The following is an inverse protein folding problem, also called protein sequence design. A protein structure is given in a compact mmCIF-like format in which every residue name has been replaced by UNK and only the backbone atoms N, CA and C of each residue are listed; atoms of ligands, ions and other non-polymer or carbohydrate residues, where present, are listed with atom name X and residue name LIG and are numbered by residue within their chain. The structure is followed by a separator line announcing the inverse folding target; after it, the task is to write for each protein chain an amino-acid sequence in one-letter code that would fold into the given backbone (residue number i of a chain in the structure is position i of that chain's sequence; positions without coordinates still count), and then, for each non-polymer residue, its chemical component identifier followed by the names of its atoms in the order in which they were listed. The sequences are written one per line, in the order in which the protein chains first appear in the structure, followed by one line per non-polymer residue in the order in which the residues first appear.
data_IF_078976447428
#
_entry.id   IF_078976447428
#
_cell.length_a   1.000
_cell.length_b   1.000
_cell.length_c   1.000
_cell.angle_alpha   90.00
_cell.angle_beta   90.00
_cell.angle_gamma   90.00
#
_symmetry.space_group_name_H-M   'P 1'
#
loop_
_entity.id
_entity.type
_entity.pdbx_description
1 polymer ?
#
# COMPACT_ATOMS: atom_id res chain seq x y z
N UNK A 1 12.45 -46.82 20.70
CA UNK A 1 11.50 -45.38 20.09
C UNK A 1 12.38 -43.77 21.36
N UNK A 2 13.25 -44.17 21.76
CA UNK A 2 13.56 -42.14 22.02
C UNK A 2 14.94 -41.92 20.94
N UNK A 3 15.43 -42.73 20.48
CA UNK A 3 16.08 -42.90 19.44
C UNK A 3 15.48 -42.16 17.65
N UNK A 4 14.60 -43.03 17.48
CA UNK A 4 13.37 -42.71 16.01
C UNK A 4 13.11 -41.23 16.83
N UNK A 5 12.65 -40.79 17.95
CA UNK A 5 11.93 -39.72 18.25
C UNK A 5 13.25 -38.32 17.79
N UNK A 6 13.99 -38.73 18.71
CA UNK A 6 15.36 -37.68 18.06
C UNK A 6 15.88 -37.51 16.71
N UNK A 7 15.78 -38.25 15.62
CA UNK A 7 16.17 -38.58 14.95
C UNK A 7 14.77 -37.53 13.95
N UNK A 8 13.43 -37.72 14.14
CA UNK A 8 12.52 -36.87 13.66
C UNK A 8 12.97 -35.55 13.56
N UNK A 9 12.85 -35.09 15.33
CA UNK A 9 13.79 -33.81 16.06
C UNK A 9 14.24 -33.30 15.13
N UNK A 10 15.47 -33.85 14.70
CA UNK A 10 16.95 -33.40 13.56
C UNK A 10 16.28 -33.39 11.95
N UNK A 11 15.44 -33.57 11.91
CA UNK A 11 14.81 -33.28 10.36
C UNK A 11 13.69 -32.15 10.08
N UNK A 12 12.81 -32.18 11.38
CA UNK A 12 12.15 -31.42 11.73
C UNK A 12 12.97 -29.55 11.93
N UNK A 13 13.71 -29.74 12.53
CA UNK A 13 14.37 -28.98 13.39
C UNK A 13 15.56 -28.38 12.09
N UNK A 14 15.86 -28.81 11.01
CA UNK A 14 15.91 -28.46 9.62
C UNK A 14 15.54 -27.81 8.96
N UNK A 15 14.22 -29.08 9.17
CA UNK A 15 12.85 -27.83 8.37
C UNK A 15 13.08 -26.42 8.84
N UNK A 16 12.73 -26.50 10.10
CA UNK A 16 12.50 -24.95 10.52
C UNK A 16 13.54 -24.16 10.60
N UNK A 17 14.82 -24.23 10.41
CA UNK A 17 15.91 -23.33 10.14
C UNK A 17 15.53 -22.77 8.45
N UNK A 18 15.03 -24.01 7.77
CA UNK A 18 14.88 -23.19 6.03
C UNK A 18 13.95 -22.51 6.16
N UNK A 19 12.66 -22.66 7.02
CA UNK A 19 11.86 -21.98 7.37
C UNK A 19 11.75 -20.57 7.58
N UNK A 20 13.13 -20.62 9.11
CA UNK A 20 13.18 -19.26 9.53
C UNK A 20 14.21 -18.41 8.50
N UNK A 21 14.99 -19.18 7.63
CA UNK A 21 15.71 -18.39 6.23
C UNK A 21 14.81 -17.88 5.05
N UNK A 22 13.88 -18.61 4.95
CA UNK A 22 12.95 -18.09 4.01
C UNK A 22 12.40 -17.18 4.82
N UNK A 23 11.81 -16.68 5.68
CA UNK A 23 11.02 -16.05 6.59
C UNK A 23 12.04 -14.34 6.08
N UNK A 24 13.30 -14.63 6.49
CA UNK A 24 14.10 -13.65 6.92
C UNK A 24 14.64 -12.82 5.60
N UNK A 25 14.64 -13.81 4.17
CA UNK A 25 14.49 -13.63 3.30
C UNK A 25 13.63 -12.87 2.52
N UNK A 26 12.57 -13.01 3.11
CA UNK A 26 11.09 -12.32 2.89
C UNK A 26 10.80 -11.34 3.18
N UNK A 27 11.62 -10.99 4.65
CA UNK A 27 11.10 -10.22 5.59
C UNK A 27 12.25 -8.68 4.98
N UNK A 28 14.18 -9.15 4.08
CA UNK A 28 14.63 -8.31 3.90
C UNK A 28 14.66 -8.37 2.87
N UNK A 29 13.81 -8.72 1.94
CA UNK A 29 13.58 -8.33 0.31
C UNK A 29 13.40 -6.86 0.06
N UNK A 30 12.97 -5.77 0.38
CA UNK A 30 12.56 -4.78 0.65
C UNK A 30 14.06 -3.90 0.41
N UNK A 31 15.34 -4.52 0.50
CA UNK A 31 16.58 -4.22 0.25
C UNK A 31 17.21 -4.96 -1.37
N UNK A 32 16.76 -5.73 -1.37
CA UNK A 32 17.13 -6.02 -2.69
C UNK A 32 16.29 -5.24 -4.41
N UNK A 33 17.06 -4.77 -4.69
CA UNK A 33 17.16 -3.86 -6.35
C UNK A 33 16.36 -4.55 -7.08
N UNK A 34 15.23 -4.22 -7.60
CA UNK A 34 14.66 -4.74 -8.27
C UNK A 34 14.75 -4.52 -10.06
N UNK A 35 15.47 -3.78 -10.09
CA UNK A 35 16.43 -3.69 -11.21
C UNK A 35 17.20 -4.41 -11.35
N UNK A 36 18.17 -4.94 -10.39
CA UNK A 36 19.16 -5.82 -10.57
C UNK A 36 18.41 -7.15 -10.83
N UNK A 37 17.18 -7.60 -9.42
CA UNK A 37 16.99 -9.11 -9.06
C UNK A 37 15.61 -8.89 -9.31
N UNK A 38 14.47 -8.65 -10.16
CA UNK A 38 13.37 -8.34 -10.44
C UNK A 38 12.46 -9.42 -9.63
N UNK A 39 12.52 -11.05 -9.69
CA UNK A 39 12.28 -12.04 -9.29
C UNK A 39 12.35 -11.92 -7.63
N UNK A 40 13.72 -11.70 -7.31
CA UNK A 40 14.30 -11.72 -5.98
C UNK A 40 13.36 -10.84 -4.97
N UNK A 41 13.34 -9.57 -5.86
CA UNK A 41 12.65 -8.17 -5.46
C UNK A 41 11.14 -8.44 -4.78
N UNK A 42 10.63 -9.80 -5.45
CA UNK A 42 9.26 -10.51 -4.86
C UNK A 42 9.13 -11.16 -3.80
N UNK A 43 9.93 -11.19 -3.28
CA UNK A 43 10.10 -12.32 -1.92
C UNK A 43 8.89 -12.29 -0.89
N UNK A 44 8.83 -10.88 -0.72
CA UNK A 44 7.94 -10.11 -0.01
C UNK A 44 7.06 -10.20 -0.12
N UNK A 45 6.11 -10.65 -0.60
CA UNK A 45 4.46 -11.32 -1.14
C UNK A 45 4.59 -12.22 -0.25
N UNK A 46 5.77 -13.64 -0.13
CA UNK A 46 5.59 -14.57 0.22
C UNK A 46 5.64 -14.27 1.96
N UNK A 47 5.65 -12.96 2.67
CA UNK A 47 6.25 -12.90 3.54
C UNK A 47 5.30 -13.52 4.78
N UNK A 48 3.96 -13.25 4.31
CA UNK A 48 2.88 -13.67 5.37
C UNK A 48 2.98 -15.10 5.58
N UNK A 49 3.44 -16.00 4.58
CA UNK A 49 3.03 -17.43 4.53
C UNK A 49 3.89 -17.97 5.66
N UNK A 50 5.44 -17.58 5.30
CA UNK A 50 6.67 -17.57 6.07
C UNK A 50 6.40 -17.31 7.57
N UNK A 51 5.84 -16.24 7.80
CA UNK A 51 5.28 -16.12 9.49
C UNK A 51 4.70 -16.77 9.86
N UNK A 52 3.38 -17.50 9.21
CA UNK A 52 2.69 -17.98 9.99
C UNK A 52 3.37 -19.64 10.41
N UNK A 53 4.15 -19.87 9.08
CA UNK A 53 4.69 -20.88 9.05
C UNK A 53 5.64 -20.94 10.14
N UNK A 54 6.25 -19.92 10.57
CA UNK A 54 7.39 -20.25 11.99
C UNK A 54 6.77 -19.81 13.20
N UNK A 55 5.80 -19.22 13.34
CA UNK A 55 4.83 -19.06 14.39
C UNK A 55 4.24 -20.42 15.02
N UNK A 56 3.99 -21.37 14.00
CA UNK A 56 3.26 -22.44 14.00
C UNK A 56 4.17 -23.31 14.41
N UNK A 57 5.88 -23.09 13.99
CA UNK A 57 7.46 -23.61 14.44
C UNK A 57 7.36 -23.35 16.06
N UNK A 58 7.25 -22.55 16.22
CA UNK A 58 7.21 -21.47 17.72
C UNK A 58 6.45 -22.37 18.33
N UNK A 59 5.29 -22.56 18.21
CA UNK A 59 4.17 -22.92 18.70
C UNK A 59 4.49 -24.53 18.94
N UNK A 60 4.64 -25.40 18.14
CA UNK A 60 5.12 -26.66 18.32
C UNK A 60 6.08 -26.82 19.26
N UNK A 61 7.04 -26.24 18.70
CA UNK A 61 8.13 -26.79 20.20
C UNK A 61 8.67 -26.38 20.93
N UNK A 62 7.76 -25.13 21.86
CA UNK A 62 7.71 -24.88 22.85
C UNK A 62 6.67 -26.24 24.18
N UNK A 63 5.78 -27.11 22.93
CA UNK A 63 5.20 -28.18 23.58
C UNK A 63 5.93 -29.20 23.41
N UNK A 64 6.73 -29.42 22.24
CA UNK A 64 7.74 -30.53 22.35
C UNK A 64 9.22 -30.94 22.75
N UNK A 65 10.00 -29.61 22.16
CA UNK A 65 11.42 -29.36 22.66
C UNK A 65 11.70 -27.33 23.08
N UNK A 66 11.38 -27.47 24.11
CA UNK A 66 11.44 -25.74 24.52
C UNK A 66 12.54 -25.17 23.94
N UNK A 67 13.57 -26.00 24.06
CA UNK A 67 15.06 -25.62 23.09
C UNK A 67 15.17 -25.28 21.97
N UNK A 68 14.04 -25.63 21.34
CA UNK A 68 14.18 -25.99 19.72
C UNK A 68 13.20 -24.51 19.27
N UNK A 69 12.42 -23.80 20.69
CA UNK A 69 11.72 -23.08 19.88
C UNK A 69 12.46 -21.93 19.63
N UNK A 70 13.30 -21.43 20.27
CA UNK A 70 14.81 -20.30 20.39
C UNK A 70 15.17 -20.07 18.82
N UNK A 71 14.89 -21.19 17.96
CA UNK A 71 15.38 -21.13 16.22
C UNK A 71 13.94 -19.94 15.79
N UNK A 72 12.66 -20.47 16.30
CA UNK A 72 11.80 -19.71 15.78
C UNK A 72 11.57 -18.44 16.15
N UNK A 73 12.13 -18.25 17.50
CA UNK A 73 11.68 -17.12 18.18
C UNK A 73 12.58 -15.67 17.64
N UNK A 74 14.21 -16.19 17.29
CA UNK A 74 14.95 -15.85 16.66
C UNK A 74 14.98 -14.84 15.65
N UNK A 75 14.44 -15.84 14.63
CA UNK A 75 13.48 -15.42 13.30
C UNK A 75 12.47 -14.18 13.54
N UNK A 76 11.77 -15.00 14.11
CA UNK A 76 10.87 -13.86 14.74
C UNK A 76 10.90 -12.48 14.64
N UNK A 77 11.80 -12.09 15.74
CA UNK A 77 12.48 -11.59 16.70
C UNK A 77 13.47 -10.54 15.24
N UNK A 78 14.55 -10.87 14.51
CA UNK A 78 15.27 -10.39 13.17
C UNK A 78 13.66 -9.99 12.51
N UNK A 79 12.65 -10.34 12.38
CA UNK A 79 11.67 -10.08 11.56
C UNK A 79 10.33 -8.80 12.17
N UNK A 80 10.88 -8.34 13.40
CA UNK A 80 10.07 -7.79 14.03
C UNK A 80 9.73 -6.08 13.31
N UNK A 81 10.78 -6.10 12.68
CA UNK A 81 10.28 -4.73 11.65
C UNK A 81 9.03 -4.87 10.52
N UNK A 82 9.39 -6.21 9.82
CA UNK A 82 8.82 -6.26 8.56
C UNK A 82 7.33 -7.10 9.56
N UNK A 83 7.23 -7.68 10.31
CA UNK A 83 6.42 -7.74 11.17
C UNK A 83 5.21 -6.45 11.76
N UNK A 84 5.75 -5.70 12.03
CA UNK A 84 4.86 -4.29 12.27
C UNK A 84 4.76 -3.79 11.51
N UNK A 85 5.53 -3.74 9.85
CA UNK A 85 5.23 -2.80 8.50
C UNK A 85 3.72 -3.80 8.23
N UNK A 86 3.46 -4.84 8.25
CA UNK A 86 2.80 -5.59 7.95
C UNK A 86 1.35 -6.04 8.54
N UNK A 87 1.71 -5.94 9.82
CA UNK A 87 0.41 -6.16 10.59
C UNK A 87 0.81 -5.37 12.02
N UNK A 88 0.81 -3.91 11.74
CA UNK A 88 0.85 -3.38 13.09
C UNK A 88 -0.44 -3.51 13.78
N UNK A 89 0.09 -3.47 15.09
CA UNK A 89 -1.10 -3.23 16.29
C UNK A 89 -0.42 -2.31 17.38
N UNK A 90 -1.72 -1.08 17.34
CA UNK A 90 -1.64 -0.27 17.84
C UNK A 90 -3.15 0.12 19.34
N UNK A 91 -2.61 -0.27 20.68
CA UNK A 91 -3.18 -0.92 21.53
C UNK A 91 -3.64 0.66 22.17
N UNK A 92 -2.65 1.35 22.52
CA UNK A 92 -3.04 2.80 22.85
C UNK A 92 -3.49 3.50 21.87
N UNK A 93 -4.73 4.79 21.85
CA UNK A 93 -5.21 5.71 20.63
C UNK A 93 -5.11 6.75 21.57
N UNK A 94 -4.35 7.56 20.76
CA UNK A 94 -4.29 8.80 21.44
C UNK A 94 -5.45 9.66 20.55
N UNK A 95 -5.82 10.95 21.55
CA UNK A 95 -6.79 11.33 21.18
C UNK A 95 -6.25 12.16 19.69
N UNK A 96 -7.26 12.55 18.86
CA UNK A 96 -7.16 13.63 17.53
C UNK A 96 -6.80 15.00 18.30
N UNK A 97 -5.38 15.73 18.68
CA UNK A 97 -5.06 16.75 18.48
C UNK A 97 -6.27 17.65 17.86
N UNK A 98 -6.38 19.07 18.67
CA UNK A 98 -7.39 20.27 18.17
C UNK A 98 -6.70 21.02 16.74
N UNK A 99 -7.26 21.16 15.74
CA UNK A 99 -6.17 21.87 14.48
C UNK A 99 -5.92 20.46 13.93
N UNK A 100 -6.01 18.78 13.67
CA UNK A 100 -5.50 18.17 13.03
C UNK A 100 -6.27 18.28 11.64
N UNK A 101 -5.69 17.98 10.62
CA UNK A 101 -6.29 17.97 9.34
C UNK A 101 -6.46 16.33 9.37
N UNK A 102 -7.51 16.27 8.58
CA UNK A 102 -8.13 14.95 7.89
C UNK A 102 -7.89 15.12 6.62
N UNK A 103 -6.77 14.01 6.44
CA UNK A 103 -5.80 13.39 4.79
C UNK A 103 -6.91 12.38 4.09
N UNK A 104 -7.35 12.46 3.11
CA UNK A 104 -7.76 11.28 2.36
C UNK A 104 -6.82 10.70 1.63
N UNK A 105 -6.61 9.43 0.65
CA UNK A 105 -6.23 9.07 -0.49
C UNK A 105 -7.26 7.62 -0.95
N UNK A 106 -7.60 8.20 -2.43
CA UNK A 106 -8.42 6.47 -2.75
C UNK A 106 -8.11 6.56 -4.31
N UNK A 107 -8.21 5.50 -4.37
CA UNK A 107 -7.83 5.54 -5.90
C UNK A 107 -9.69 4.81 -6.53
N UNK A 108 -9.95 5.48 -7.27
CA UNK A 108 -11.60 5.82 -7.30
C UNK A 108 -12.59 4.80 -8.51
N UNK A 109 -11.37 3.75 -8.63
CA UNK A 109 -11.50 3.03 -9.96
C UNK A 109 -12.53 3.71 -11.45
N UNK A 110 -12.30 4.69 -11.65
CA UNK A 110 -13.14 5.85 -12.38
C UNK A 110 -14.25 6.38 -11.91
N UNK A 111 -14.06 6.41 -10.56
CA UNK A 111 -15.70 6.90 -9.74
C UNK A 111 -16.85 5.75 -10.00
N UNK A 112 -16.13 4.43 -9.76
CA UNK A 112 -17.08 2.91 -9.96
C UNK A 112 -17.30 2.92 -11.63
N UNK A 113 -16.02 3.10 -12.11
CA UNK A 113 -16.41 2.73 -13.95
C UNK A 113 -17.58 3.55 -14.57
N UNK A 114 -17.17 5.09 -14.63
CA UNK A 114 -17.26 6.33 -14.97
C UNK A 114 -19.15 5.84 -14.77
N UNK A 115 -19.31 6.12 -13.45
CA UNK A 115 -20.96 5.38 -13.31
C UNK A 115 -21.72 7.02 -12.86
N UNK A 116 -22.66 7.18 -14.24
CA UNK A 116 -23.30 8.61 -13.60
C UNK A 116 -23.85 9.17 -12.46
N UNK A 117 -23.74 10.05 -12.43
CA UNK A 117 -24.22 10.78 -10.83
C UNK A 117 -25.37 11.44 -11.23
N UNK A 118 -26.86 10.73 -10.60
CA UNK A 118 -28.22 11.43 -11.12
C UNK A 118 -28.59 11.37 -9.10
N UNK A 119 -29.95 12.10 -9.31
CA UNK A 119 -30.14 12.40 -8.62
C UNK A 119 -31.36 11.51 -8.09
N UNK A 120 -31.71 10.49 -8.63
CA UNK A 120 -32.55 9.22 -7.91
C UNK A 120 -31.40 8.11 -7.97
N UNK A 121 -30.14 8.64 -8.71
CA UNK A 121 -29.32 7.15 -7.83
C UNK A 121 -27.74 8.19 -8.16
N UNK A 122 -27.52 8.34 -6.93
CA UNK A 122 -26.34 9.69 -6.72
C UNK A 122 -25.00 8.09 -6.96
N UNK A 123 -23.87 8.94 -7.57
CA UNK A 123 -22.76 8.04 -7.18
C UNK A 123 -22.38 7.94 -6.48
N UNK A 124 -21.81 6.14 -5.41
CA UNK A 124 -21.76 6.40 -4.41
C UNK A 124 -20.26 6.86 -3.77
N UNK A 125 -19.33 7.05 -4.82
CA UNK A 125 -17.89 7.34 -4.43
C UNK A 125 -18.04 8.90 -4.41
N UNK A 126 -18.43 9.86 -5.15
CA UNK A 126 -18.95 11.19 -4.76
C UNK A 126 -19.36 11.15 -3.44
N UNK A 127 -20.87 10.72 -3.36
CA UNK A 127 -21.70 10.42 -1.72
C UNK A 127 -20.80 10.58 -0.51
N UNK A 128 -19.48 9.41 -0.62
CA UNK A 128 -18.76 9.07 -0.06
C UNK A 128 -17.27 10.06 0.42
N UNK A 129 -16.71 10.94 -0.66
CA UNK A 129 -15.75 11.51 -0.71
C UNK A 129 -16.82 12.67 -0.07
N UNK A 130 -18.05 13.56 -0.32
CA UNK A 130 -18.81 14.47 0.39
C UNK A 130 -18.71 14.64 1.59
N UNK A 131 -19.24 13.15 2.06
CA UNK A 131 -19.09 12.65 3.43
C UNK A 131 -18.14 12.44 4.11
N UNK A 132 -17.00 12.59 3.59
CA UNK A 132 -15.83 12.00 4.60
C UNK A 132 -15.04 13.07 5.38
N UNK A 133 -15.60 14.40 5.51
CA UNK A 133 -15.26 15.55 6.04
C UNK A 133 -13.50 15.44 6.02
N UNK A 134 -13.21 14.82 5.17
CA UNK A 134 -11.31 15.42 4.71
C UNK A 134 -10.93 16.55 4.33
N UNK A 135 -10.06 17.14 4.79
CA UNK A 135 -9.65 19.12 4.53
C UNK A 135 -8.82 18.23 3.38
N UNK A 136 -8.43 17.48 2.90
CA UNK A 136 -7.59 17.17 1.93
C UNK A 136 -7.63 15.81 1.46
N UNK A 137 -8.36 15.87 -0.40
CA UNK A 137 -8.64 14.56 -0.75
C UNK A 137 -7.36 14.17 -1.94
N UNK A 138 -6.84 13.21 -1.70
CA UNK A 138 -6.06 12.74 -3.37
C UNK A 138 -6.43 11.76 -3.69
N UNK A 139 -7.02 11.50 -5.05
CA UNK A 139 -7.47 10.75 -5.55
C UNK A 139 -6.30 9.87 -7.06
N UNK A 140 -6.72 8.62 -7.08
CA UNK A 140 -5.84 8.44 -7.96
C UNK A 140 -7.04 7.95 -8.93
N UNK A 141 -7.12 7.65 -10.35
CA UNK A 141 -7.99 6.54 -11.19
C UNK A 141 -8.60 8.35 -11.19
N UNK A 142 -8.64 9.17 -11.55
CA UNK A 142 -9.47 10.54 -11.56
C UNK A 142 -9.86 10.16 -13.34
N UNK A 143 -10.76 9.36 -14.08
CA UNK A 143 -11.20 9.26 -14.74
C UNK A 143 -12.74 9.84 -15.21
N UNK A 144 -12.83 10.61 -15.64
CA UNK A 144 -14.31 12.02 -16.48
C UNK A 144 -14.13 12.04 -17.96
N UNK A 145 -15.45 12.23 -18.03
CA UNK A 145 -16.03 12.36 -19.33
C UNK A 145 -16.32 11.67 -20.68
N UNK A 146 -17.19 10.82 -19.29
CA UNK A 146 -18.02 10.07 -20.29
C UNK A 146 -19.52 10.54 -19.35
N UNK A 147 -20.18 9.16 -19.08
CA UNK A 147 -20.95 9.20 -17.63
C UNK A 147 -21.23 10.22 -16.82
N UNK A 148 -20.12 10.29 -16.52
CA UNK A 148 -19.69 11.18 -15.13
C UNK A 148 -18.29 12.20 -15.67
N UNK A 149 -19.25 13.23 -15.59
CA UNK A 149 -18.36 14.98 -16.40
C UNK A 149 -18.04 15.33 -15.06
N UNK A 150 -16.65 16.32 -15.71
CA UNK A 150 -15.82 17.00 -14.03
C UNK A 150 -16.62 18.16 -14.02
N UNK A 151 -17.59 18.40 -14.60
CA UNK A 151 -18.85 19.50 -13.99
C UNK A 151 -19.43 18.97 -12.62
N UNK A 152 -19.98 17.83 -12.61
CA UNK A 152 -20.56 16.70 -11.86
C UNK A 152 -19.53 16.54 -10.48
N UNK A 153 -18.46 16.02 -11.00
CA UNK A 153 -17.80 15.72 -9.77
C UNK A 153 -17.47 17.63 -8.66
N UNK A 154 -16.63 18.10 -9.74
CA UNK A 154 -16.63 19.52 -8.99
C UNK A 154 -18.25 19.94 -8.10
N UNK A 155 -19.18 19.77 -8.82
CA UNK A 155 -20.45 20.61 -7.87
C UNK A 155 -20.60 19.08 -6.68
N UNK A 156 -19.89 18.21 -7.05
CA UNK A 156 -20.68 17.01 -5.45
C UNK A 156 -19.14 17.69 -4.47
N UNK A 157 -18.26 18.35 -4.80
CA UNK A 157 -17.18 18.65 -4.02
C UNK A 157 -17.04 20.14 -4.05
N UNK A 158 -18.16 20.62 -4.16
CA UNK A 158 -17.74 22.28 -4.20
C UNK A 158 -17.78 22.50 -3.13
N UNK A 159 -17.41 21.83 -1.61
CA UNK A 159 -16.99 22.50 -0.55
C UNK A 159 -15.71 22.66 -0.65
N UNK A 160 -14.56 22.09 -1.24
CA UNK A 160 -13.27 22.25 -1.88
C UNK A 160 -13.14 23.58 -2.34
N UNK A 161 -12.78 24.69 -2.18
CA UNK A 161 -12.37 25.44 -3.06
C UNK A 161 -11.17 25.51 -4.05
N UNK A 162 -10.12 24.61 -3.73
CA UNK A 162 -8.86 24.47 -3.98
C UNK A 162 -9.01 23.03 -4.75
N UNK A 163 -8.40 22.62 -5.90
CA UNK A 163 -8.47 21.93 -6.40
C UNK A 163 -7.78 21.84 -7.68
N UNK A 164 -7.17 20.40 -8.42
CA UNK A 164 -6.58 20.19 -9.10
C UNK A 164 -6.60 19.23 -9.77
N UNK A 165 -6.41 19.01 -10.99
CA UNK A 165 -6.63 17.90 -11.45
C UNK A 165 -5.19 18.01 -12.50
N UNK A 166 -5.17 16.75 -12.92
CA UNK A 166 -3.53 15.86 -14.04
C UNK A 166 -3.80 14.87 -14.70
N UNK A 167 -3.77 15.52 -16.11
CA UNK A 167 -4.08 14.13 -16.70
C UNK A 167 -2.41 13.54 -17.14
N UNK A 168 -2.72 12.28 -16.65
CA UNK A 168 -1.78 11.26 -16.82
C UNK A 168 -1.33 10.66 -18.23
N UNK A 169 -2.40 10.02 -18.62
CA UNK A 169 -2.57 9.45 -19.93
C UNK A 169 -3.78 8.86 -20.41
N UNK A 170 -4.13 8.90 -21.95
CA UNK A 170 -5.87 9.05 -22.28
C UNK A 170 -6.89 9.51 -21.41
N UNK A 171 -7.52 8.93 -20.02
CA UNK A 171 -8.50 9.41 -19.57
C UNK A 171 -7.85 9.39 -17.86
N UNK A 172 -6.80 8.79 -17.94
CA UNK A 172 -6.38 8.41 -16.95
C UNK A 172 -5.84 9.85 -16.12
N UNK A 173 -5.59 10.22 -14.97
CA UNK A 173 -5.45 11.44 -14.19
C UNK A 173 -4.88 11.55 -12.35
N UNK A 174 -4.87 12.10 -11.99
CA UNK A 174 -4.91 12.11 -10.51
C UNK A 174 -5.83 13.88 -10.33
N UNK A 175 -6.69 13.65 -9.45
CA UNK A 175 -7.36 14.88 -8.13
C UNK A 175 -6.16 14.88 -7.49
N UNK A 176 -6.34 16.51 -6.64
CA UNK A 176 -6.41 16.96 -5.31
C UNK A 176 -7.31 17.91 -5.28
N UNK A 177 -8.15 17.77 -4.47
CA UNK A 177 -9.38 18.55 -3.76
C UNK A 177 -9.29 19.07 -2.34
N UNK A 178 -9.11 20.04 -2.13
CA UNK A 178 -8.28 20.83 -0.38
C UNK A 178 -9.80 22.36 -0.24
N UNK A 179 -9.41 21.49 1.04
CA UNK A 179 -9.86 23.01 2.11
C UNK A 179 -8.98 24.63 1.61
N UNK A 180 -7.85 24.25 1.92
CA UNK A 180 -6.48 24.91 1.70
C UNK A 180 -5.67 25.10 0.57
N UNK A 181 -5.37 26.18 0.68
CA UNK A 181 -4.62 26.93 -0.82
C UNK A 181 -3.95 25.95 -1.52
N UNK A 182 -3.59 25.48 -2.93
CA UNK A 182 -2.91 24.79 -3.53
C UNK A 182 -2.09 25.65 -4.21
N UNK A 183 -0.75 25.95 -3.65
CA UNK A 183 -0.36 27.27 -4.17
C UNK A 183 1.10 26.45 -5.24
N UNK A 184 1.11 25.20 -5.72
CA UNK A 184 1.60 24.32 -7.15
C UNK A 184 1.42 23.20 -7.29
N UNK A 185 1.26 22.82 -8.49
CA UNK A 185 1.12 21.29 -8.45
C UNK A 185 2.56 21.02 -9.95
N UNK A 186 2.95 20.14 -9.81
CA UNK A 186 4.10 19.30 -10.90
C UNK A 186 4.26 18.24 -11.11
N UNK A 187 3.87 17.27 -11.73
CA UNK A 187 4.06 16.05 -12.25
C UNK A 187 5.84 15.59 -11.88
N UNK A 188 5.75 14.41 -11.17
CA UNK A 188 7.26 14.02 -10.64
C UNK A 188 7.65 13.28 -12.18
N UNK A 189 9.08 13.50 -12.46
CA UNK A 189 9.12 13.18 -14.05
C UNK A 189 10.18 11.92 -13.48
N UNK A 190 9.57 10.79 -14.77
CA UNK A 190 10.03 9.60 -14.23
C UNK A 190 9.13 8.87 -15.78
N UNK A 191 9.88 8.03 -16.69
CA UNK A 191 8.83 7.31 -17.33
C UNK A 191 7.83 6.29 -17.19
N UNK A 192 6.46 6.59 -17.43
CA UNK A 192 5.54 6.00 -17.55
C UNK A 192 4.48 6.02 -18.36
N UNK A 193 3.86 5.07 -19.07
CA UNK A 193 2.92 5.50 -20.03
C UNK A 193 1.34 5.65 -19.28
N UNK A 194 1.13 4.75 -17.81
CA UNK A 194 -0.55 5.33 -17.84
C UNK A 194 -0.70 5.25 -16.51
N UNK A 195 1.13 5.68 -15.49
CA UNK A 195 0.91 5.98 -14.17
C UNK A 195 1.78 7.04 -13.94
N UNK A 196 1.38 7.68 -12.32
CA UNK A 196 2.25 9.12 -12.29
C UNK A 196 1.87 9.13 -10.91
N UNK A 197 2.71 10.53 -10.61
CA UNK A 197 2.63 11.24 -9.41
C UNK A 197 2.81 12.82 -9.71
N UNK A 198 2.06 13.10 -9.07
CA UNK A 198 2.20 14.70 -9.30
C UNK A 198 2.43 15.20 -7.38
N UNK A 199 3.25 16.26 -7.71
CA UNK A 199 3.71 16.78 -5.98
C UNK A 199 3.24 18.41 -6.30
N UNK A 200 2.70 18.14 -5.05
CA UNK A 200 1.39 19.67 -4.61
C UNK A 200 2.06 20.44 -3.52
N UNK A 201 2.15 21.79 -4.07
CA UNK A 201 2.51 22.10 -2.70
C UNK A 201 1.23 23.24 -1.88
N UNK A 202 0.71 22.57 -0.81
CA UNK A 202 -0.67 22.99 -0.13
C UNK A 202 -0.17 23.98 1.10
N UNK A 203 -0.57 25.20 1.32
CA UNK A 203 -0.79 25.82 2.45
C UNK A 203 -1.33 25.67 3.27
N UNK A 204 -1.35 25.06 4.71
CA UNK A 204 -1.75 24.97 5.61
C UNK A 204 -1.48 25.43 7.23
N UNK A 205 -2.67 25.94 7.50
CA UNK A 205 -2.24 27.03 9.32
C UNK A 205 -1.09 27.56 8.85
N UNK A 206 -0.75 28.10 7.43
CA UNK A 206 0.85 29.17 7.90
C UNK A 206 2.09 28.38 7.43
N UNK A 207 1.84 27.23 7.61
CA UNK A 207 3.16 26.69 6.44
C UNK A 207 2.50 26.12 5.45
N UNK A 208 3.67 25.18 4.47
CA UNK A 208 3.38 24.70 3.59
C UNK A 208 3.85 22.96 3.64
N UNK A 209 2.72 22.70 3.47
CA UNK A 209 2.87 20.86 3.44
C UNK A 209 3.02 20.71 1.80
N UNK A 210 3.93 19.27 1.59
CA UNK A 210 4.67 18.95 -0.06
C UNK A 210 3.89 18.14 0.43
N UNK A 211 2.37 17.69 -0.65
CA UNK A 211 1.74 16.53 -1.05
C UNK A 211 2.18 15.88 -2.11
N UNK A 212 2.48 14.76 -2.34
CA UNK A 212 3.21 13.98 -2.89
C UNK A 212 1.80 12.54 -3.77
N UNK A 213 0.73 13.06 -4.28
CA UNK A 213 -0.22 12.06 -4.85
C UNK A 213 0.51 11.09 -5.60
N UNK A 214 0.38 9.53 -5.57
CA UNK A 214 1.00 8.74 -6.10
C UNK A 214 0.19 7.93 -7.12
N UNK A 215 -0.14 7.09 -7.85
CA UNK A 215 -0.69 6.15 -8.83
C UNK A 215 0.89 5.21 -9.79
N UNK A 216 1.48 4.54 -8.98
CA UNK A 216 2.39 3.79 -9.22
C UNK A 216 2.38 2.85 -10.27
N UNK A 217 3.14 2.08 -11.53
CA UNK A 217 3.40 1.39 -11.90
C UNK A 217 2.32 -0.11 -11.76
N UNK A 218 0.99 -0.03 -12.45
CA UNK A 218 0.33 -1.37 -11.92
C UNK A 218 1.21 -2.84 -12.31
N UNK A 219 0.67 -3.67 -11.71
CA UNK A 219 1.05 -5.06 -12.13
C UNK A 219 0.40 -5.40 -13.71
N UNK A 220 -0.37 -4.39 -14.22
CA UNK A 220 -0.91 -5.26 -15.95
C UNK A 220 -1.66 -6.93 -15.51
N UNK A 221 -2.03 -7.42 -14.14
CA UNK A 221 -2.89 -8.38 -14.14
C UNK A 221 -3.90 -8.02 -15.41
N UNK A 222 -3.85 -8.49 -16.33
CA UNK A 222 -5.23 -9.50 -16.84
C UNK A 222 -6.08 -10.12 -16.30
N UNK A 223 -7.21 -9.86 -16.66
CA UNK A 223 -8.25 -10.76 -15.74
C UNK A 223 -8.23 -12.27 -16.50
N UNK A 224 -7.58 -12.39 -17.86
CA UNK A 224 -6.65 -13.53 -17.83
C UNK A 224 -5.70 -14.31 -16.98
N UNK A 225 -4.66 -13.53 -16.29
CA UNK A 225 -3.56 -13.73 -15.57
C UNK A 225 -4.64 -13.62 -14.04
N UNK A 226 -5.73 -13.25 -13.75
CA UNK A 226 -6.52 -13.20 -12.31
C UNK A 226 -7.23 -15.13 -12.16
N UNK A 227 -7.29 -15.23 -13.38
CA UNK A 227 -8.27 -16.47 -13.54
C UNK A 227 -7.09 -17.66 -13.75
N UNK A 228 -5.88 -17.23 -14.40
CA UNK A 228 -5.27 -18.55 -14.15
C UNK A 228 -5.00 -18.93 -12.46
N UNK A 229 -4.61 -17.83 -11.51
CA UNK A 229 -4.87 -17.70 -10.32
C UNK A 229 -5.76 -18.30 -9.90
N UNK A 230 -6.87 -18.08 -9.92
CA UNK A 230 -8.15 -18.62 -9.72
C UNK A 230 -8.32 -20.31 -9.82
N UNK A 231 -7.66 -20.56 -11.08
CA UNK A 231 -7.47 -21.86 -11.24
C UNK A 231 -6.34 -22.53 -10.23
N UNK A 232 -5.29 -21.73 -10.02
CA UNK A 232 -4.02 -22.75 -9.30
C UNK A 232 -4.61 -23.03 -7.59
N UNK A 233 -5.71 -21.78 -7.40
CA UNK A 233 -6.31 -22.25 -6.00
C UNK A 233 -7.19 -23.38 -5.76
N UNK A 234 -8.29 -23.06 -7.00
CA UNK A 234 -8.95 -23.91 -7.03
C UNK A 234 -8.62 -26.14 -7.30
N UNK A 235 -7.83 -25.86 -8.15
CA UNK A 235 -7.22 -27.20 -8.60
C UNK A 235 -5.35 -27.20 -8.98
N UNK A 236 -5.04 -27.22 -7.63
CA UNK A 236 -3.56 -26.97 -7.37
C UNK A 236 -2.68 -28.12 -7.89
N UNK A 237 -3.16 -28.07 -9.23
CA UNK A 237 -2.26 -29.16 -9.80
C UNK A 237 -0.56 -28.68 -10.01
N UNK A 238 0.50 -29.65 -9.92
CA UNK A 238 1.80 -29.37 -9.89
C UNK A 238 1.97 -28.79 -11.73
N UNK A 239 1.65 -28.79 -12.97
CA UNK A 239 1.57 -28.17 -13.92
C UNK A 239 1.54 -27.23 -14.02
N UNK A 240 0.43 -26.70 -13.59
CA UNK A 240 -0.77 -25.60 -13.40
C UNK A 240 -0.47 -24.38 -12.43
N UNK A 241 0.64 -24.69 -11.23
CA UNK A 241 0.69 -24.40 -10.20
C UNK A 241 2.21 -23.39 -10.55
N UNK A 242 3.41 -24.64 -11.50
CA UNK A 242 4.22 -24.11 -11.44
C UNK A 242 4.47 -23.53 -12.52
N UNK A 243 3.48 -23.45 -13.94
CA UNK A 243 3.41 -22.20 -14.94
C UNK A 243 2.82 -20.91 -14.33
N UNK A 244 1.73 -20.95 -13.86
CA UNK A 244 1.06 -19.73 -13.65
C UNK A 244 1.79 -18.84 -12.35
N UNK A 245 2.30 -19.50 -11.46
CA UNK A 245 3.29 -18.94 -10.90
C UNK A 245 4.14 -18.04 -11.58
N UNK A 246 5.15 -18.74 -12.38
CA UNK A 246 6.06 -18.27 -12.95
C UNK A 246 5.91 -17.49 -14.09
N UNK A 247 4.56 -16.83 -14.53
CA UNK A 247 3.85 -15.85 -15.31
C UNK A 247 3.27 -15.25 -14.19
N UNK A 248 2.36 -15.39 -13.50
CA UNK A 248 2.23 -14.51 -12.78
C UNK A 248 3.64 -13.47 -12.04
N UNK A 249 4.65 -13.86 -11.35
CA UNK A 249 5.99 -13.86 -11.01
C UNK A 249 6.96 -12.98 -11.84
N UNK A 250 6.62 -13.49 -13.47
CA UNK A 250 7.32 -12.68 -14.35
C UNK A 250 6.91 -11.49 -14.28
N UNK A 251 5.10 -10.91 -13.96
CA UNK A 251 4.72 -9.30 -14.25
C UNK A 251 4.48 -9.01 -13.50
N UNK A 252 4.95 -9.24 -12.54
CA UNK A 252 5.21 -9.01 -10.63
C UNK A 252 6.61 -8.16 -10.85
N UNK A 253 7.20 -9.13 -11.43
CA UNK A 253 8.79 -8.51 -11.40
C UNK A 253 8.99 -7.34 -12.01
N UNK A 254 8.37 -7.82 -13.22
CA UNK A 254 8.56 -6.74 -14.39
C UNK A 254 7.84 -5.36 -13.68
N UNK A 255 6.68 -5.28 -13.55
CA UNK A 255 6.23 -4.01 -12.76
C UNK A 255 6.97 -3.36 -11.47
N UNK A 256 7.62 -4.20 -10.62
CA UNK A 256 8.46 -4.10 -9.69
C UNK A 256 9.63 -3.34 -10.04
N UNK A 257 10.54 -3.63 -11.13
CA UNK A 257 11.31 -2.80 -11.93
C UNK A 257 10.90 -1.54 -12.05
N UNK A 258 9.88 -1.41 -12.92
CA UNK A 258 9.57 -0.20 -13.25
C UNK A 258 9.22 0.77 -11.91
N UNK A 259 8.59 0.46 -10.70
CA UNK A 259 8.02 1.13 -9.77
C UNK A 259 9.38 1.22 -9.07
N UNK A 260 10.55 0.29 -8.94
CA UNK A 260 11.98 1.03 -8.28
C UNK A 260 12.38 2.62 -8.80
N UNK A 261 12.14 2.53 -9.80
CA UNK A 261 12.78 3.53 -11.36
C UNK A 261 11.64 5.03 -10.58
N UNK A 262 10.66 4.39 -9.90
CA UNK A 262 9.55 5.84 -9.93
C UNK A 262 10.07 6.24 -8.49
N UNK A 263 9.85 5.11 -7.37
CA UNK A 263 10.43 5.36 -6.01
C UNK A 263 11.42 6.07 -5.93
N UNK A 264 12.48 5.90 -6.57
CA UNK A 264 14.13 6.50 -6.37
C UNK A 264 13.35 8.10 -6.93
N UNK A 265 12.77 8.30 -7.94
CA UNK A 265 12.71 9.33 -8.22
C UNK A 265 11.64 10.61 -7.17
N UNK A 266 10.63 9.97 -6.46
CA UNK A 266 9.92 10.64 -5.74
C UNK A 266 10.70 10.78 -4.42
N UNK A 267 11.71 9.48 -3.76
CA UNK A 267 12.56 9.97 -2.81
C UNK A 267 13.38 10.97 -3.17
N UNK A 268 13.98 11.07 -4.30
CA UNK A 268 14.84 12.12 -4.43
C UNK A 268 13.86 13.56 -4.45
N UNK A 269 12.73 13.73 -4.67
CA UNK A 269 11.98 14.89 -4.20
C UNK A 269 11.72 14.93 -2.89
N UNK A 270 11.30 14.14 -2.10
CA UNK A 270 11.30 14.30 -0.32
C UNK A 270 12.19 14.70 0.03
N UNK A 271 13.27 14.13 -0.58
CA UNK A 271 14.76 14.45 0.14
C UNK A 271 15.10 16.02 0.27
N UNK A 272 14.56 15.99 -1.28
CA UNK A 272 14.97 17.67 -1.53
C UNK A 272 14.26 18.48 -1.03
N UNK A 273 13.14 18.88 -0.44
CA UNK A 273 12.17 19.73 0.49
C UNK A 273 12.58 19.89 1.33
N UNK A 274 12.63 20.87 1.85
CA UNK A 274 13.02 21.83 2.81
C UNK A 274 12.17 23.03 3.66
N UNK A 275 10.63 22.45 3.08
CA UNK A 275 9.29 23.21 3.81
C UNK A 275 8.64 22.63 5.23
N UNK A 276 7.50 22.90 5.66
CA UNK A 276 6.84 22.68 6.54
C UNK A 276 7.15 20.70 6.65
N UNK A 277 5.87 20.39 6.33
CA UNK A 277 5.89 18.83 6.08
C UNK A 277 5.68 18.23 4.79
N UNK A 278 6.00 16.90 5.05
CA UNK A 278 5.37 16.68 3.63
C UNK A 278 4.57 15.22 4.06
N UNK A 279 3.86 14.75 2.87
CA UNK A 279 2.41 13.60 2.87
C UNK A 279 2.91 13.23 1.56
N UNK A 280 3.35 11.96 1.77
CA UNK A 280 3.38 11.33 0.10
C UNK A 280 2.13 9.99 0.37
N UNK A 281 1.26 9.98 -0.77
CA UNK A 281 0.42 9.36 -0.64
C UNK A 281 -0.31 8.36 -2.22
N UNK A 282 -1.20 7.57 -2.01
CA UNK A 282 -1.76 6.74 -3.02
C UNK A 282 -1.55 5.35 -3.04
N UNK A 283 -1.87 4.93 -4.35
CA UNK A 283 -1.73 4.48 -5.03
C UNK A 283 -0.04 3.30 -5.35
N UNK A 284 0.29 2.82 -4.33
CA UNK A 284 2.13 2.50 -4.65
C UNK A 284 2.04 0.69 -5.99
N UNK A 285 0.29 0.19 -5.74
CA UNK A 285 0.90 -1.10 -6.62
C UNK A 285 1.82 -1.96 -5.86
N UNK A 286 2.50 -2.26 -4.50
CA UNK A 286 3.10 -2.64 -4.57
C UNK A 286 2.70 -3.29 -2.34
N UNK A 287 3.31 -4.01 -2.29
CA UNK A 287 3.08 -4.14 -0.99
C UNK A 287 4.04 -3.43 0.38
N UNK A 288 3.44 -3.80 1.63
CA UNK A 288 4.38 -2.86 2.61
C UNK A 288 5.51 -3.23 2.91
N UNK A 289 6.20 -4.58 2.54
CA UNK A 289 7.70 -5.25 2.38
C UNK A 289 8.18 -5.45 0.72
N UNK A 290 8.00 -4.43 0.15
CA UNK A 290 8.41 -4.07 -0.99
C UNK A 290 9.46 -3.03 -1.03
N UNK A 291 10.54 -3.11 -1.95
CA UNK A 291 11.42 -2.09 -2.56
C UNK A 291 10.88 -0.98 -2.68
N UNK A 292 9.75 -0.32 -3.05
CA UNK A 292 8.87 0.75 -3.22
C UNK A 292 8.70 1.52 -2.32
N UNK A 293 7.71 0.36 -1.21
CA UNK A 293 7.57 1.13 0.24
C UNK A 293 8.61 1.77 0.88
N UNK A 294 9.87 0.82 1.00
CA UNK A 294 11.10 1.04 2.06
C UNK A 294 11.64 2.20 1.35
N UNK A 295 11.74 2.61 -0.33
CA UNK A 295 12.53 3.86 -1.07
C UNK A 295 11.74 4.89 -0.57
N UNK A 296 10.41 5.05 -1.07
CA UNK A 296 9.98 6.13 -0.68
C UNK A 296 9.46 6.42 0.86
N UNK A 297 9.16 5.36 1.12
CA UNK A 297 9.15 5.86 2.90
C UNK A 297 10.61 6.15 3.65
N UNK A 298 11.66 6.13 3.07
CA UNK A 298 12.95 6.96 3.97
C UNK A 298 13.57 8.16 4.38
N UNK A 299 13.15 8.38 5.54
CA UNK A 299 12.81 9.26 6.79
C UNK A 299 11.61 9.65 6.69
N UNK A 300 10.76 9.06 6.00
CA UNK A 300 9.31 9.49 6.45
C UNK A 300 8.59 8.06 7.43
N UNK A 301 7.52 8.27 8.40
CA UNK A 301 7.09 7.32 8.76
C UNK A 301 5.31 6.92 8.37
N UNK A 302 5.19 5.60 8.42
CA UNK A 302 4.22 5.16 7.25
C UNK A 302 2.60 5.39 8.70
N UNK A 303 1.84 6.18 8.13
CA UNK A 303 0.55 6.65 9.06
C UNK A 303 -0.05 5.46 9.52
N UNK A 304 -0.35 3.91 8.63
CA UNK A 304 -1.04 2.86 9.16
C UNK A 304 -0.20 2.44 10.07
N UNK A 305 1.16 2.07 9.74
CA UNK A 305 2.12 1.90 11.15
C UNK A 305 1.90 2.37 12.79
N UNK A 306 1.98 3.44 12.24
CA UNK A 306 1.67 4.61 13.53
C UNK A 306 0.57 4.31 14.28
N UNK A 307 -0.93 4.55 13.47
CA UNK A 307 -2.25 4.63 14.51
C UNK A 307 -3.15 3.65 13.84
N UNK A 308 -2.80 2.97 12.67
CA UNK A 308 -3.65 1.98 12.14
C UNK A 308 -3.90 0.88 12.24
N UNK A 309 -4.18 -0.37 12.56
CA UNK A 309 -4.51 -1.52 13.25
C UNK A 309 -4.70 -2.72 12.15
N UNK A 310 -3.92 -4.04 11.98
CA UNK A 310 -4.69 -5.25 11.39
C UNK A 310 -3.54 -4.87 9.95
N UNK A 311 -4.32 -5.53 8.76
CA UNK A 311 -3.83 -5.90 7.71
C UNK A 311 -3.86 -4.39 7.08
N UNK A 312 -4.71 -4.04 6.66
CA UNK A 312 -5.19 -2.68 6.42
C UNK A 312 -5.47 -3.04 4.93
N UNK A 313 -6.16 -3.93 4.27
CA UNK A 313 -6.35 -4.21 3.45
C UNK A 313 -6.87 -3.35 2.67
N UNK A 314 -6.26 -2.28 1.22
CA UNK A 314 -6.83 -1.30 0.67
C UNK A 314 -7.44 -1.90 -0.80
N UNK A 315 -6.65 -3.03 -1.48
CA UNK A 315 -7.03 -4.07 -2.59
C UNK A 315 -7.83 -5.07 -2.14
N UNK A 316 -9.19 -5.32 -2.85
CA UNK A 316 -9.99 -6.00 -2.41
C UNK A 316 -10.51 -7.53 -3.46
N UNK A 317 -9.69 -7.71 -4.75
CA UNK A 317 -10.65 -8.10 -5.82
C UNK A 317 -9.72 -9.55 -6.34
N UNK A 318 -10.26 -10.50 -6.59
CA UNK A 318 -10.12 -11.58 -6.96
C UNK A 318 -9.25 -12.80 -5.73
N UNK A 319 -9.66 -12.78 -4.64
CA UNK A 319 -8.85 -13.07 -3.91
C UNK A 319 -7.10 -12.81 -3.62
N UNK A 320 -6.70 -11.62 -4.45
CA UNK A 320 -5.69 -10.67 -3.78
C UNK A 320 -6.15 -9.34 -2.50
N UNK A 321 -5.95 -9.81 -1.90
CA UNK A 321 -6.05 -8.74 -0.32
C UNK A 321 -4.15 -8.54 0.01
N UNK A 322 -4.14 -7.15 -0.58
CA UNK A 322 -3.33 -6.33 -0.44
C UNK A 322 -3.70 -5.11 0.20
N UNK A 323 -2.62 -4.29 1.22
CA UNK A 323 -2.22 -3.20 1.62
C UNK A 323 -1.52 -2.67 0.60
N UNK A 324 -1.99 -1.50 -0.28
CA UNK A 324 -1.26 -1.44 -1.92
C UNK A 324 -1.87 0.23 -1.39
N UNK A 325 -2.30 0.97 -1.22
CA UNK A 325 -2.45 2.17 -0.80
C UNK A 325 -1.95 2.97 0.54
N UNK A 326 -1.12 3.83 0.54
CA UNK A 326 -0.24 3.69 1.60
C UNK A 326 -0.33 5.70 2.01
N UNK A 327 -0.21 6.29 3.00
CA UNK A 327 -0.24 7.53 3.77
C UNK A 327 1.34 7.25 4.24
N UNK A 328 1.99 8.25 3.99
CA UNK A 328 3.56 8.53 4.60
C UNK A 328 3.91 9.65 5.11
N UNK A 329 4.33 10.25 6.24
CA UNK A 329 4.47 11.17 6.67
C UNK A 329 6.10 11.81 7.57
N UNK A 330 6.14 12.67 7.00
CA UNK A 330 7.44 13.38 7.52
C UNK A 330 7.65 13.45 8.73
N UNK A 331 9.13 13.39 9.72
CA UNK A 331 8.87 12.99 10.73
C UNK A 331 8.20 14.19 12.02
N UNK A 332 8.36 15.49 11.84
CA UNK A 332 7.51 16.19 12.04
C UNK A 332 5.85 16.58 12.50
N UNK A 333 5.55 15.18 11.80
CA UNK A 333 3.96 15.11 11.43
C UNK A 333 3.88 13.88 12.46
N UNK A 334 2.47 14.10 12.60
CA UNK A 334 2.09 12.53 13.45
C UNK A 334 0.75 12.16 12.58
N UNK A 335 0.71 11.17 12.79
CA UNK A 335 -0.39 10.42 12.30
C UNK A 335 -1.75 9.80 13.50
N UNK A 336 -2.99 9.51 12.92
CA UNK A 336 -4.51 9.49 14.20
C UNK A 336 -5.16 8.93 13.72
N UNK A 337 -5.43 7.95 14.32
CA UNK A 337 -6.53 6.84 13.68
C UNK A 337 -6.31 6.26 12.00
N UNK A 338 -5.18 5.94 11.75
CA UNK A 338 -5.46 5.63 10.12
C UNK A 338 -6.52 5.00 10.06
N UNK A 339 -7.22 4.50 9.10
CA UNK A 339 -8.32 3.60 8.63
C UNK A 339 -8.06 3.22 7.39
N UNK A 340 -8.01 1.93 7.02
CA UNK A 340 -8.42 1.26 5.66
C UNK A 340 -10.28 1.56 5.66
N UNK A 341 -10.64 2.04 5.15
CA UNK A 341 -12.58 2.26 5.38
C UNK A 341 -13.45 1.78 4.36
N UNK A 342 -13.22 0.26 4.88
CA UNK A 342 -13.75 -0.88 4.03
C UNK A 342 -15.60 -0.78 3.78
N UNK A 343 -16.11 0.15 4.44
CA UNK A 343 -17.67 0.82 4.51
C UNK A 343 -17.98 0.73 2.86
N UNK A 344 -17.43 1.06 2.17
CA UNK A 344 -17.94 1.38 0.67
C UNK A 344 -17.31 0.87 -0.03
N UNK A 345 -17.90 0.15 -0.89
CA UNK A 345 -17.15 -1.02 -2.10
C UNK A 345 -17.74 -0.88 -3.47
N UNK A 346 -17.69 0.71 -3.86
CA UNK A 346 -17.72 1.19 -5.53
C UNK A 346 -16.36 0.78 -6.06
N UNK A 347 -15.12 1.09 -5.60
CA UNK A 347 -13.84 0.75 -6.07
C UNK A 347 -13.60 -1.07 -5.90
N UNK A 348 -12.45 -0.97 -6.42
CA UNK A 348 -11.69 -2.51 -6.03
C UNK A 348 -10.85 -2.50 -5.16
N UNK A 349 -10.48 -0.94 -4.73
CA UNK A 349 -9.19 -0.21 -3.69
C UNK A 349 -10.69 0.47 -2.37
N UNK A 350 -10.30 0.18 -1.46
CA UNK A 350 -11.02 1.08 -0.14
C UNK A 350 -9.90 2.19 0.21
N UNK A 351 -10.65 3.28 0.52
CA UNK A 351 -9.80 4.85 0.62
C UNK A 351 -8.87 4.52 1.95
N UNK A 352 -7.91 5.10 2.24
CA UNK A 352 -7.32 5.15 3.34
C UNK A 352 -6.89 7.05 3.93
N UNK A 353 -7.67 6.93 4.98
CA UNK A 353 -7.56 8.19 5.72
C UNK A 353 -6.63 8.17 7.12
N UNK A 354 -6.53 9.59 7.49
CA UNK A 354 -5.92 9.54 8.80
C UNK A 354 -6.22 10.97 8.97
N UNK A 355 -5.90 11.25 10.37
CA UNK A 355 -5.82 12.84 11.15
C UNK A 355 -4.41 12.95 11.68
N UNK A 356 -3.98 14.43 10.58
CA UNK A 356 -2.21 13.96 10.77
C UNK A 356 -2.17 15.93 11.52
N UNK A 357 -1.33 15.77 12.95
CA UNK A 357 -1.11 17.19 12.88
C UNK A 357 0.26 17.22 12.96
N UNK A 358 0.84 18.35 13.81
CA UNK A 358 2.38 18.46 13.89
C UNK A 358 2.84 18.18 15.21
N UNK A 359 3.92 17.25 15.47
CA UNK A 359 4.23 16.73 16.49
C UNK A 359 4.74 18.18 17.56
#
# INVERSE_FOLDING_TARGET
MKYIGRFWGWILLGINLCMVVLLLVCAYSPYIDPVAHPVWSCAGLAFPAFLIVNLLFLVFWLVIYRKYALLSFLGLVCSIGAIRTYFPVNVFVSDVPEGAIKFLSYNTMAFEKNRANTKDNPNPVLEYLRNSNADIICLQEYIVGGRLTKKEVDYALRDYPYKNYHKISGANGLGCYSRFPILSAHPVKYASLNNGSIAYKIKVNGDTLLVVNNHLESNKLTEKDKEVYREMMKDPDKQKVSQGSRLLIGKLAEASAIRAVQADSIARLVAGYKGGGIIVCGDFNDSPISYTHRVVGEGLNDAFVESGNGFGISYNQNHFYFRIDNILLSKNLKSYRCTVDNTIKSSDHYPIWCYVAEK
#
